data_IF_823861815547
#
_entry.id   IF_823861815547
#
_cell.length_a   1.000
_cell.length_b   1.000
_cell.length_c   1.000
_cell.angle_alpha   90.00
_cell.angle_beta   90.00
_cell.angle_gamma   90.00
#
_symmetry.space_group_name_H-M   'P 1'
#
loop_
_entity.id
_entity.type
_entity.pdbx_description
1 polymer ?
#
# COMPACT_ATOMS: atom_id res chain seq x y z
N UNK A 1 83.68 -6.02 28.82
CA UNK A 1 82.42 -7.09 28.78
C UNK A 1 81.19 -5.68 29.25
N UNK A 2 80.05 -5.92 27.54
CA UNK A 2 79.16 -4.82 27.22
C UNK A 2 78.28 -5.89 27.46
N UNK A 3 77.13 -5.53 28.69
CA UNK A 3 76.16 -6.47 29.00
C UNK A 3 74.90 -5.59 27.95
N UNK A 4 74.50 -6.07 27.04
CA UNK A 4 73.38 -5.71 26.40
C UNK A 4 71.93 -6.24 26.66
N UNK A 5 71.15 -5.03 27.04
CA UNK A 5 69.86 -5.42 27.58
C UNK A 5 68.85 -5.34 26.34
N UNK A 6 68.31 -6.78 25.98
CA UNK A 6 66.97 -6.61 24.90
C UNK A 6 65.83 -6.51 25.95
N UNK A 7 64.99 -5.42 25.21
CA UNK A 7 63.74 -5.37 25.73
C UNK A 7 62.52 -5.59 24.96
N UNK A 8 62.23 -6.66 25.14
CA UNK A 8 60.79 -7.28 24.58
C UNK A 8 59.44 -6.25 24.83
N UNK A 9 59.28 -5.55 23.84
CA UNK A 9 57.69 -4.61 23.77
C UNK A 9 56.41 -5.72 23.11
N UNK A 10 55.51 -6.01 24.65
CA UNK A 10 54.74 -7.14 23.76
C UNK A 10 53.54 -5.83 23.34
N UNK A 11 53.62 -6.23 22.32
CA UNK A 11 52.37 -4.89 21.75
C UNK A 11 51.23 -5.86 21.92
N UNK A 12 49.86 -5.41 22.23
CA UNK A 12 48.79 -6.21 22.88
C UNK A 12 47.84 -5.52 21.97
N UNK A 13 47.37 -6.24 20.90
CA UNK A 13 46.31 -5.95 20.03
C UNK A 13 44.80 -5.51 21.08
N UNK A 14 44.48 -4.99 21.28
CA UNK A 14 43.08 -4.73 21.81
C UNK A 14 42.10 -4.62 20.42
N UNK A 15 41.48 -6.32 19.86
CA UNK A 15 40.64 -6.27 18.84
C UNK A 15 39.80 -5.39 19.34
N UNK A 16 38.84 -4.47 19.23
CA UNK A 16 38.00 -3.87 19.84
C UNK A 16 36.63 -4.11 18.80
N UNK A 17 36.50 -4.85 19.63
CA UNK A 17 34.90 -5.54 18.71
C UNK A 17 33.83 -4.38 18.42
N UNK A 18 33.65 -3.88 17.17
CA UNK A 18 32.98 -2.91 16.75
C UNK A 18 31.43 -3.92 17.59
N UNK A 19 30.86 -2.90 18.19
CA UNK A 19 29.22 -3.15 18.66
C UNK A 19 28.63 -3.49 17.28
N UNK A 20 27.64 -4.72 17.02
CA UNK A 20 27.00 -4.89 16.38
C UNK A 20 25.96 -4.01 16.21
N UNK A 21 25.85 -3.27 15.26
CA UNK A 21 24.79 -1.88 15.47
C UNK A 21 23.40 -2.54 14.91
N UNK A 22 22.73 -2.73 15.98
CA UNK A 22 21.37 -3.32 16.28
C UNK A 22 20.84 -2.33 15.17
N UNK A 23 20.34 -3.23 14.39
CA UNK A 23 19.70 -1.97 12.88
C UNK A 23 18.19 -1.55 13.22
N UNK A 24 18.41 -0.27 13.88
CA UNK A 24 17.13 0.15 14.54
C UNK A 24 15.59 -0.40 13.34
N UNK A 25 15.08 -0.87 13.80
CA UNK A 25 14.14 -1.10 12.36
C UNK A 25 12.75 -0.38 13.12
N UNK A 26 12.13 0.02 12.36
CA UNK A 26 10.52 0.97 12.61
C UNK A 26 9.68 0.58 12.02
N UNK A 27 8.55 0.22 13.01
CA UNK A 27 7.84 -0.10 12.10
C UNK A 27 6.54 0.70 11.22
N UNK A 28 6.68 0.03 9.87
CA UNK A 28 5.91 1.01 8.82
C UNK A 28 5.03 0.64 9.09
N UNK A 29 4.37 -0.80 9.26
CA UNK A 29 2.99 -0.74 9.62
C UNK A 29 2.27 -2.21 10.52
N UNK A 30 1.56 -1.81 11.17
CA UNK A 30 1.16 -3.14 12.37
C UNK A 30 -0.46 -3.43 11.71
N UNK A 31 -0.61 -4.18 10.72
CA UNK A 31 -2.00 -4.87 10.37
C UNK A 31 -2.57 -5.54 11.85
N UNK A 32 -1.99 -6.42 12.44
CA UNK A 32 -2.85 -6.93 13.79
C UNK A 32 -3.57 -5.35 14.01
N UNK A 33 -3.79 -4.16 13.82
CA UNK A 33 -4.29 -3.07 14.23
C UNK A 33 -5.22 -2.93 13.09
N UNK A 34 -6.33 -2.95 12.93
CA UNK A 34 -7.75 -2.51 11.90
C UNK A 34 -6.72 -0.66 11.37
N UNK A 35 -6.94 -0.50 10.72
CA UNK A 35 -6.66 0.68 10.07
C UNK A 35 -7.65 1.66 9.92
N UNK A 36 -7.73 2.94 10.54
CA UNK A 36 -8.28 3.69 11.06
C UNK A 36 -9.25 3.87 9.88
N UNK A 37 -10.80 3.71 10.11
CA UNK A 37 -11.59 3.80 8.63
C UNK A 37 -11.50 5.45 8.21
N UNK A 38 -10.93 5.22 6.94
CA UNK A 38 -10.97 6.59 6.60
C UNK A 38 -12.26 6.75 5.88
N UNK A 39 -13.36 7.60 6.97
CA UNK A 39 -14.49 7.98 6.64
C UNK A 39 -14.49 9.56 6.28
N UNK A 40 -13.44 9.70 4.93
CA UNK A 40 -13.50 11.07 4.83
C UNK A 40 -14.53 11.00 3.78
N UNK A 41 -15.58 12.06 4.38
CA UNK A 41 -16.17 12.94 4.01
C UNK A 41 -16.13 14.02 2.84
N UNK A 42 -16.04 13.82 1.47
CA UNK A 42 -15.75 14.51 0.64
C UNK A 42 -17.07 15.18 0.09
N UNK A 43 -16.98 16.34 0.35
CA UNK A 43 -17.98 17.11 -0.25
C UNK A 43 -18.50 16.59 -1.85
N UNK A 44 -19.71 16.82 -2.20
CA UNK A 44 -20.22 16.43 -3.15
C UNK A 44 -19.63 17.46 -4.46
N UNK A 45 -19.39 18.53 -4.27
CA UNK A 45 -19.05 19.51 -5.36
C UNK A 45 -17.44 18.96 -5.64
N UNK A 46 -16.76 18.79 -4.22
CA UNK A 46 -15.21 18.21 -4.52
C UNK A 46 -15.13 16.74 -5.57
N UNK A 47 -16.00 15.77 -5.38
CA UNK A 47 -15.85 14.81 -5.83
C UNK A 47 -16.15 15.09 -7.69
N UNK A 48 -17.47 15.59 -7.79
CA UNK A 48 -17.23 16.19 -8.91
C UNK A 48 -16.28 16.58 -9.79
N UNK A 49 -15.75 18.08 -9.21
CA UNK A 49 -14.46 18.46 -9.50
C UNK A 49 -13.71 17.39 -10.02
N UNK A 50 -13.09 16.73 -8.94
CA UNK A 50 -12.06 15.60 -9.27
C UNK A 50 -12.60 15.00 -10.20
N UNK A 51 -13.73 14.25 -10.58
CA UNK A 51 -13.88 13.18 -11.25
C UNK A 51 -14.33 13.64 -12.56
N UNK A 52 -14.33 14.70 -12.85
CA UNK A 52 -14.86 15.61 -14.09
C UNK A 52 -13.36 15.94 -14.70
N UNK A 53 -12.27 16.08 -13.89
CA UNK A 53 -10.77 15.89 -14.67
C UNK A 53 -10.47 14.88 -14.70
N UNK A 54 -10.17 13.47 -14.35
CA UNK A 54 -9.98 12.46 -14.33
C UNK A 54 -10.77 11.86 -15.71
N UNK A 55 -12.22 11.94 -15.37
CA UNK A 55 -12.91 11.17 -17.11
C UNK A 55 -13.63 12.23 -17.88
N UNK A 56 -13.79 11.78 -18.61
CA UNK A 56 -14.00 12.95 -19.69
C UNK A 56 -15.64 12.70 -19.26
N UNK A 57 -15.66 11.65 -19.60
CA UNK A 57 -17.45 11.01 -19.48
C UNK A 57 -17.34 9.97 -18.31
N UNK A 58 -18.51 10.32 -17.47
CA UNK A 58 -18.89 8.72 -16.07
C UNK A 58 -20.11 8.92 -16.03
N UNK A 59 -20.35 7.42 -15.56
CA UNK A 59 -21.88 7.73 -14.68
C UNK A 59 -22.06 8.19 -13.41
N UNK A 60 -22.64 8.43 -12.96
CA UNK A 60 -22.71 8.39 -11.11
C UNK A 60 -23.62 7.32 -10.69
N UNK A 61 -24.19 6.20 -11.16
CA UNK A 61 -24.71 4.94 -10.70
C UNK A 61 -24.59 3.76 -11.89
N UNK A 62 -24.57 2.69 -11.68
CA UNK A 62 -24.61 1.47 -12.00
C UNK A 62 -26.24 1.46 -12.76
N UNK A 63 -27.22 1.98 -12.56
CA UNK A 63 -28.62 1.94 -12.77
C UNK A 63 -28.57 2.25 -14.40
N UNK A 64 -27.65 3.29 -14.50
CA UNK A 64 -27.22 4.30 -15.94
C UNK A 64 -26.33 2.85 -17.08
N UNK A 65 -26.12 2.05 -16.73
CA UNK A 65 -25.44 1.44 -17.89
C UNK A 65 -26.08 0.51 -18.36
N UNK A 66 -25.73 0.54 -19.82
CA UNK A 66 -25.65 -0.05 -21.10
C UNK A 66 -25.15 -1.72 -21.38
N UNK A 67 -26.21 -2.29 -21.77
CA UNK A 67 -26.11 -3.94 -22.13
C UNK A 67 -24.74 -4.22 -23.11
N UNK A 68 -24.40 -3.13 -23.48
CA UNK A 68 -23.02 -3.26 -24.79
C UNK A 68 -22.02 -3.07 -24.37
N UNK A 69 -22.15 -2.90 -22.99
CA UNK A 69 -20.41 -3.07 -22.41
C UNK A 69 -20.73 -4.06 -21.11
N UNK A 70 -21.16 -4.56 -21.39
CA UNK A 70 -21.19 -6.12 -20.14
C UNK A 70 -19.92 -6.59 -20.20
N UNK A 71 -19.27 -6.92 -18.74
CA UNK A 71 -18.48 -8.11 -18.30
C UNK A 71 -17.18 -8.42 -19.42
N UNK A 72 -16.79 -7.84 -19.44
CA UNK A 72 -15.07 -7.70 -20.29
C UNK A 72 -13.74 -7.62 -19.64
N UNK A 73 -12.75 -7.99 -19.06
CA UNK A 73 -11.88 -7.48 -18.32
C UNK A 73 -10.44 -7.70 -18.93
N UNK A 74 -10.47 -6.90 -20.36
CA UNK A 74 -9.25 -6.43 -21.67
C UNK A 74 -8.77 -5.07 -21.28
N UNK A 75 -7.49 -4.36 -20.88
CA UNK A 75 -7.15 -3.40 -21.12
C UNK A 75 -8.26 -2.63 -22.24
N UNK A 76 -8.29 -3.33 -23.30
CA UNK A 76 -8.73 -2.50 -24.37
C UNK A 76 -10.11 -1.74 -24.30
N UNK A 77 -11.05 -2.85 -23.84
CA UNK A 77 -12.13 -2.76 -23.02
C UNK A 77 -13.05 -1.61 -22.40
N UNK A 78 -11.61 -1.26 -20.96
CA UNK A 78 -12.04 -0.16 -19.77
C UNK A 78 -11.08 0.82 -20.75
N UNK A 79 -10.54 1.10 -21.77
CA UNK A 79 -9.73 2.09 -22.40
C UNK A 79 -11.42 2.27 -23.25
N UNK A 80 -12.23 1.74 -23.93
CA UNK A 80 -13.11 1.76 -24.48
C UNK A 80 -14.07 2.19 -23.83
N UNK A 81 -14.81 1.95 -22.96
CA UNK A 81 -15.54 1.88 -21.49
C UNK A 81 -14.92 3.34 -21.28
N UNK A 82 -14.26 3.57 -20.84
CA UNK A 82 -13.66 5.04 -20.18
C UNK A 82 -14.01 6.10 -21.30
N UNK A 83 -13.54 6.28 -22.40
CA UNK A 83 -13.87 6.66 -23.70
C UNK A 83 -15.08 7.32 -24.22
N UNK A 84 -15.87 6.26 -23.90
CA UNK A 84 -17.80 6.31 -24.05
C UNK A 84 -18.04 6.47 -22.88
N UNK A 85 -17.52 6.72 -21.86
CA UNK A 85 -18.49 7.37 -20.19
C UNK A 85 -19.22 6.50 -19.75
N UNK A 86 -18.63 4.91 -19.80
CA UNK A 86 -19.74 3.79 -19.34
C UNK A 86 -19.12 3.75 -17.94
N UNK A 87 -18.00 4.52 -17.09
CA UNK A 87 -17.27 3.82 -15.95
C UNK A 87 -18.25 4.39 -14.76
N UNK A 88 -18.36 3.64 -13.56
CA UNK A 88 -19.12 4.21 -12.47
C UNK A 88 -17.71 4.49 -11.40
N UNK A 89 -17.03 5.81 -11.57
CA UNK A 89 -15.93 6.09 -10.41
C UNK A 89 -16.78 6.53 -9.19
N UNK A 90 -16.05 6.25 -7.98
CA UNK A 90 -16.43 6.98 -6.72
C UNK A 90 -15.07 7.01 -6.08
N UNK A 91 -14.79 8.08 -5.84
CA UNK A 91 -13.77 8.12 -4.78
C UNK A 91 -13.70 7.84 -3.13
N UNK A 92 -13.30 6.87 -2.83
CA UNK A 92 -12.88 6.00 -2.02
C UNK A 92 -11.86 6.59 -0.73
N UNK A 93 -11.13 7.37 -1.13
CA UNK A 93 -9.96 7.68 -0.27
C UNK A 93 -9.16 9.13 -0.15
N UNK A 94 -8.87 10.03 0.35
CA UNK A 94 -7.90 11.02 -0.16
C UNK A 94 -6.88 11.48 0.92
N UNK A 95 -5.67 11.90 0.63
CA UNK A 95 -4.70 12.18 0.97
C UNK A 95 -3.72 13.58 0.68
N UNK A 96 -3.62 14.37 1.87
CA UNK A 96 -2.34 15.52 1.26
C UNK A 96 -1.13 14.92 1.86
N UNK A 97 0.15 15.34 0.42
CA UNK A 97 1.20 15.30 1.03
C UNK A 97 2.12 15.93 -0.24
N UNK A 98 3.44 15.70 -0.54
CA UNK A 98 4.24 16.16 -1.67
C UNK A 98 4.56 15.10 -2.42
N UNK A 99 3.52 14.31 -3.67
CA UNK A 99 3.95 13.13 -4.04
C UNK A 99 4.80 12.98 -4.89
N UNK A 100 4.49 14.46 -6.13
CA UNK A 100 5.28 13.98 -7.74
C UNK A 100 6.52 14.95 -7.79
N UNK A 101 6.64 15.88 -6.55
CA UNK A 101 7.75 16.56 -6.57
C UNK A 101 7.97 17.35 -4.95
N UNK A 102 9.04 17.63 -4.57
CA UNK A 102 9.43 17.98 -3.35
C UNK A 102 8.57 19.20 -2.89
N UNK A 103 8.30 19.40 -1.62
CA UNK A 103 7.50 20.37 -0.91
C UNK A 103 6.70 21.24 -1.75
N UNK A 104 6.02 20.68 -2.60
CA UNK A 104 4.50 20.75 -2.94
C UNK A 104 3.20 20.08 -2.40
N UNK A 105 2.63 21.54 -1.87
CA UNK A 105 1.33 20.86 -1.32
C UNK A 105 0.07 20.55 -2.25
N UNK A 106 0.37 18.68 -2.78
CA UNK A 106 -1.11 18.11 -3.40
C UNK A 106 -1.82 17.27 -2.46
N UNK A 107 -2.69 16.86 -3.28
CA UNK A 107 -3.87 15.67 -3.29
C UNK A 107 -3.92 15.25 -3.78
N UNK A 108 -4.02 13.78 -3.39
CA UNK A 108 -3.81 12.30 -3.73
C UNK A 108 -5.69 11.42 -3.65
N UNK A 109 -6.46 11.58 -4.92
CA UNK A 109 -7.49 10.63 -4.63
C UNK A 109 -7.72 9.36 -5.16
N UNK A 110 -7.79 8.63 -4.13
CA UNK A 110 -7.77 7.02 -4.65
C UNK A 110 -9.18 6.78 -5.35
N UNK A 111 -9.60 6.17 -6.34
CA UNK A 111 -11.17 6.64 -7.06
C UNK A 111 -11.26 5.08 -7.43
N UNK A 112 -12.22 4.34 -6.77
CA UNK A 112 -12.62 3.21 -7.34
C UNK A 112 -13.22 3.30 -8.45
N UNK A 113 -13.15 2.49 -9.98
CA UNK A 113 -14.07 2.51 -11.22
C UNK A 113 -14.49 1.13 -10.86
N UNK A 114 -15.83 0.99 -11.14
CA UNK A 114 -16.55 0.01 -11.24
C UNK A 114 -17.32 0.39 -12.58
N UNK A 115 -17.00 -1.14 -13.14
CA UNK A 115 -17.48 -1.30 -14.88
C UNK A 115 -19.09 -1.45 -14.79
N UNK A 116 -20.02 -1.00 -15.91
CA UNK A 116 -20.94 -1.48 -16.28
C UNK A 116 -21.25 -2.82 -16.49
N UNK A 117 -22.43 -3.36 -15.56
CA UNK A 117 -22.87 -4.70 -15.83
C UNK A 117 -22.28 -5.69 -15.34
N UNK A 118 -21.06 -5.37 -14.50
CA UNK A 118 -20.12 -6.09 -14.07
C UNK A 118 -20.91 -7.29 -13.23
N UNK A 119 -20.56 -8.98 -13.07
CA UNK A 119 -21.45 -9.55 -12.45
C UNK A 119 -20.24 -9.74 -10.87
N UNK A 120 -20.81 -9.63 -9.91
CA UNK A 120 -20.16 -9.89 -8.89
C UNK A 120 -18.93 -10.76 -8.60
N UNK A 121 -19.04 -11.73 -9.62
CA UNK A 121 -17.00 -12.59 -9.79
C UNK A 121 -16.69 -11.78 -10.61
N UNK A 122 -17.12 -11.05 -11.20
CA UNK A 122 -15.91 -10.37 -12.19
C UNK A 122 -15.81 -8.71 -11.81
N UNK A 123 -16.60 -8.11 -11.21
CA UNK A 123 -16.66 -6.58 -10.70
C UNK A 123 -15.19 -6.59 -9.50
N UNK A 124 -14.20 -6.56 -9.70
CA UNK A 124 -13.16 -6.38 -9.14
C UNK A 124 -12.74 -5.09 -9.37
N UNK A 125 -13.28 -4.42 -9.97
CA UNK A 125 -12.96 -2.62 -10.75
C UNK A 125 -11.45 -2.47 -10.89
N UNK A 126 -11.24 -1.70 -11.56
CA UNK A 126 -10.02 -0.90 -11.38
C UNK A 126 -10.00 0.12 -10.26
N UNK A 127 -8.95 0.18 -9.96
CA UNK A 127 -8.41 1.72 -9.10
C UNK A 127 -7.55 2.47 -9.37
N UNK A 128 -7.94 3.84 -9.44
CA UNK A 128 -6.85 5.35 -10.16
C UNK A 128 -6.53 6.15 -8.86
N UNK A 129 -5.23 6.75 -9.03
CA UNK A 129 -4.70 7.44 -7.71
C UNK A 129 -4.38 8.93 -8.49
N UNK A 130 -5.38 9.69 -8.46
CA UNK A 130 -5.55 10.89 -9.06
C UNK A 130 -4.63 12.09 -8.08
N UNK A 131 -3.58 12.82 -8.60
CA UNK A 131 -2.59 13.57 -7.40
C UNK A 131 -3.25 14.99 -8.66
N UNK A 132 -3.62 15.57 -7.37
CA UNK A 132 -3.70 16.93 -7.85
C UNK A 132 -3.12 18.45 -7.42
N UNK A 133 -2.21 19.55 -7.72
CA UNK A 133 -1.75 20.77 -7.42
C UNK A 133 -2.50 21.61 -7.46
N UNK A 134 -3.23 21.92 -6.36
CA UNK A 134 -4.83 23.02 -6.68
C UNK A 134 -5.95 22.71 -7.12
N UNK A 135 -5.78 23.13 -8.25
CA UNK A 135 -6.86 22.70 -9.11
C UNK A 135 -6.65 22.01 -10.36
N UNK A 136 -5.35 22.24 -10.24
CA UNK A 136 -4.82 21.24 -11.52
C UNK A 136 -4.38 19.40 -11.51
N UNK A 137 -4.71 18.62 -12.10
CA UNK A 137 -4.65 17.33 -12.14
C UNK A 137 -2.91 16.82 -12.52
N UNK A 138 -1.93 16.60 -11.74
CA UNK A 138 -0.64 16.80 -12.08
C UNK A 138 -0.37 15.08 -12.61
N UNK A 139 -1.23 13.86 -12.03
CA UNK A 139 -1.28 12.49 -12.48
C UNK A 139 -2.38 11.84 -12.41
N UNK A 140 -2.45 10.97 -12.96
CA UNK A 140 -3.55 10.32 -12.66
C UNK A 140 -2.78 8.53 -13.83
N UNK A 141 -2.76 7.73 -12.04
CA UNK A 141 -2.01 6.58 -12.72
C UNK A 141 -2.80 5.12 -11.84
N UNK A 142 -3.00 4.39 -12.62
CA UNK A 142 -3.47 2.83 -12.13
C UNK A 142 -2.98 2.56 -10.96
N UNK A 143 -3.55 1.86 -10.00
CA UNK A 143 -2.81 1.29 -8.69
C UNK A 143 -3.13 -0.02 -8.40
N UNK A 144 -3.14 -0.74 -9.33
CA UNK A 144 -3.51 -2.17 -9.67
C UNK A 144 -4.53 -3.10 -8.30
N UNK A 145 -5.98 -2.63 -8.05
CA UNK A 145 -6.87 -3.01 -7.39
C UNK A 145 -6.58 -2.26 -5.67
N UNK A 146 -5.74 -1.59 -5.43
CA UNK A 146 -5.91 -0.91 -4.18
C UNK A 146 -6.82 -0.18 -3.99
N UNK A 147 -7.75 -0.28 -2.79
CA UNK A 147 -8.99 -0.14 -1.96
C UNK A 147 -8.41 1.38 -1.43
N UNK A 148 -7.39 1.15 -0.79
CA UNK A 148 -6.98 2.10 0.60
C UNK A 148 -5.88 2.52 0.79
N UNK A 149 -5.45 3.70 1.12
CA UNK A 149 -4.40 4.35 1.25
C UNK A 149 -3.95 4.29 3.17
N UNK A 150 -3.32 3.31 3.11
CA UNK A 150 -2.89 2.91 4.57
C UNK A 150 -2.01 4.27 5.49
N UNK A 151 -1.47 4.47 4.57
CA UNK A 151 -0.15 5.74 4.92
C UNK A 151 1.04 6.40 4.35
N UNK A 152 0.75 7.80 4.87
CA UNK A 152 1.83 8.01 3.73
C UNK A 152 3.35 8.29 4.41
N UNK A 153 3.99 8.17 3.73
CA UNK A 153 5.68 8.63 4.72
C UNK A 153 6.58 8.91 3.32
N UNK A 154 7.56 10.14 3.78
CA UNK A 154 8.56 10.60 2.90
C UNK A 154 9.49 9.18 3.78
N UNK A 155 10.06 8.14 2.79
CA UNK A 155 10.85 6.93 3.60
C UNK A 155 12.63 7.56 3.28
N UNK A 156 12.74 7.86 2.48
CA UNK A 156 14.26 8.23 1.97
C UNK A 156 14.91 9.90 2.24
N UNK A 157 13.44 10.58 2.97
CA UNK A 157 14.13 12.02 3.42
C UNK A 157 14.29 12.83 2.14
N UNK A 158 14.11 12.61 1.11
CA UNK A 158 13.83 13.44 -0.47
C UNK A 158 13.16 14.38 -0.07
N UNK A 159 11.96 14.33 0.88
CA UNK A 159 10.58 15.56 0.79
C UNK A 159 9.37 14.92 -0.66
N UNK A 160 9.50 13.87 -0.71
CA UNK A 160 8.24 13.33 -1.46
C UNK A 160 7.87 12.13 -0.91
N UNK A 161 6.50 12.01 -0.45
CA UNK A 161 5.81 11.36 0.19
C UNK A 161 5.52 9.81 -0.41
N UNK A 162 5.78 8.71 -0.14
CA UNK A 162 5.57 7.55 -0.96
C UNK A 162 4.19 7.33 -0.14
N UNK A 163 3.33 5.98 -0.66
CA UNK A 163 2.12 5.63 -0.14
C UNK A 163 2.15 3.94 -0.04
N UNK A 164 1.98 3.69 1.43
CA UNK A 164 1.73 2.28 1.68
C UNK A 164 0.21 2.10 1.31
N UNK A 165 0.12 1.10 0.19
CA UNK A 165 -1.88 1.13 0.09
C UNK A 165 -1.93 -0.53 0.17
N UNK A 166 -3.42 -0.81 0.57
CA UNK A 166 -3.91 -2.02 0.28
C UNK A 166 -5.28 -2.42 -0.64
N UNK A 167 -5.00 -3.43 -0.87
CA UNK A 167 -6.28 -4.04 -1.44
C UNK A 167 -7.07 -5.11 -0.55
N UNK A 168 -8.03 -5.11 -0.82
CA UNK A 168 -8.90 -6.05 0.17
C UNK A 168 -9.60 -6.84 -0.64
N UNK A 169 -10.05 -8.01 -0.48
CA UNK A 169 -11.23 -9.20 -1.30
C UNK A 169 -11.38 -10.26 -0.04
N UNK A 170 -12.71 -10.15 -0.51
CA UNK A 170 -13.61 -11.24 0.74
C UNK A 170 -14.49 -12.35 -0.40
N UNK A 171 -13.70 -13.58 -0.03
CA UNK A 171 -14.43 -14.18 -1.01
C UNK A 171 -14.62 -15.41 -0.34
N UNK A 172 -15.92 -16.25 -0.09
CA UNK A 172 -16.47 -17.33 0.81
C UNK A 172 -16.11 -17.20 2.53
N UNK A 173 -15.91 -16.26 2.67
CA UNK A 173 -16.29 -15.59 4.34
C UNK A 173 -14.46 -15.61 4.92
N UNK A 174 -13.76 -15.82 3.76
CA UNK A 174 -12.24 -15.32 4.29
C UNK A 174 -11.97 -13.95 3.77
N UNK A 175 -11.76 -13.54 4.10
CA UNK A 175 -10.96 -11.62 3.94
C UNK A 175 -9.43 -11.79 3.68
N UNK A 176 -8.94 -11.23 2.72
CA UNK A 176 -7.62 -11.45 2.24
C UNK A 176 -7.09 -9.80 1.92
N UNK A 177 -6.01 -9.03 2.43
CA UNK A 177 -5.96 -8.01 2.04
C UNK A 177 -4.17 -8.35 2.15
N UNK A 178 -3.65 -7.33 0.47
CA UNK A 178 -2.41 -6.85 -0.09
C UNK A 178 -1.98 -5.89 0.39
N UNK A 179 -0.52 -5.72 0.37
CA UNK A 179 -0.23 -4.08 0.62
C UNK A 179 0.70 -3.94 -0.61
N UNK A 180 1.23 -2.71 -1.24
CA UNK A 180 2.17 -2.36 -2.03
C UNK A 180 2.72 -1.02 -1.23
N UNK A 181 3.79 -0.39 -1.64
CA UNK A 181 4.37 0.63 -1.54
C UNK A 181 5.13 1.39 -2.46
N UNK A 182 4.38 2.61 -3.07
CA UNK A 182 4.56 3.17 -3.87
C UNK A 182 4.91 4.34 -3.98
N UNK A 183 6.05 5.14 -4.90
CA UNK A 183 6.27 6.51 -4.94
C UNK A 183 5.79 6.64 -6.27
N UNK A 184 5.30 8.40 -6.12
CA UNK A 184 4.50 8.61 -7.54
C UNK A 184 5.42 10.09 -8.28
N UNK A 185 6.68 9.89 -7.90
CA UNK A 185 7.58 10.94 -8.46
C UNK A 185 7.48 11.01 -9.94
N UNK A 186 7.49 12.32 -10.17
CA UNK A 186 7.29 12.63 -11.81
C UNK A 186 6.16 12.23 -12.10
N UNK A 187 5.15 12.38 -11.60
CA UNK A 187 3.55 11.94 -12.00
C UNK A 187 3.32 10.30 -12.34
N UNK A 188 4.20 9.48 -11.98
CA UNK A 188 4.72 7.72 -12.63
C UNK A 188 4.30 7.41 -10.74
N UNK A 189 3.94 5.68 -11.67
CA UNK A 189 4.36 5.09 -9.60
C UNK A 189 4.96 3.99 -10.67
N UNK A 190 5.84 4.10 -9.58
CA UNK A 190 7.35 2.98 -8.92
C UNK A 190 6.95 2.12 -7.95
N UNK A 191 6.66 1.42 -8.15
CA UNK A 191 6.34 0.14 -6.88
C UNK A 191 7.54 0.15 -6.21
N UNK A 192 7.86 0.45 -4.79
CA UNK A 192 9.19 0.39 -4.52
C UNK A 192 8.92 -1.35 -3.54
N UNK A 193 8.10 -1.74 -3.30
CA UNK A 193 7.79 -2.89 -2.37
C UNK A 193 7.02 -3.36 -2.83
N UNK A 194 6.54 -4.51 -2.95
CA UNK A 194 5.30 -5.36 -2.67
C UNK A 194 5.08 -6.58 -1.56
N UNK A 195 4.38 -7.01 -0.34
CA UNK A 195 4.12 -7.10 0.37
C UNK A 195 3.71 -8.45 0.52
N UNK A 196 2.63 -8.69 -0.99
CA UNK A 196 1.73 -9.62 -1.05
C UNK A 196 0.74 -9.95 0.27
N UNK A 197 0.35 -11.18 0.39
CA UNK A 197 -0.92 -10.84 1.60
C UNK A 197 -0.38 -10.24 2.83
N UNK A 198 -0.69 -9.54 3.53
CA UNK A 198 -0.57 -8.91 5.05
C UNK A 198 -1.83 -9.17 5.93
N UNK A 199 -3.00 -9.40 5.29
CA UNK A 199 -3.85 -10.04 6.21
C UNK A 199 -4.48 -11.39 5.48
N UNK A 200 -4.66 -12.29 6.12
CA UNK A 200 -5.40 -13.70 5.63
C UNK A 200 -6.75 -13.59 7.18
N UNK A 201 -7.65 -13.51 7.13
CA UNK A 201 -8.63 -13.92 7.87
C UNK A 201 -9.96 -15.16 6.98
N UNK A 202 -9.90 -16.11 8.02
CA UNK A 202 -10.88 -16.89 7.76
C UNK A 202 -12.15 -17.40 8.97
N UNK A 203 -12.00 -16.51 10.10
CA UNK A 203 -13.21 -16.22 10.89
C UNK A 203 -14.20 -16.35 10.25
N UNK A 204 -14.69 -15.49 9.58
CA UNK A 204 -16.03 -15.22 8.93
C UNK A 204 -16.63 -16.87 8.30
N UNK A 205 -15.52 -17.73 7.94
CA UNK A 205 -15.94 -18.90 7.42
C UNK A 205 -16.24 -20.04 8.14
N UNK A 206 -16.56 -19.85 9.68
CA UNK A 206 -16.92 -20.84 10.06
C UNK A 206 -15.89 -22.35 10.71
N UNK A 207 -15.50 -22.74 9.82
CA UNK A 207 -14.83 -23.63 9.72
C UNK A 207 -13.57 -24.29 10.30
N UNK A 208 -13.89 -25.54 10.66
CA UNK A 208 -12.65 -25.86 11.61
C UNK A 208 -11.37 -25.73 11.35
N UNK A 209 -10.60 -24.91 12.04
CA UNK A 209 -9.61 -24.46 11.92
C UNK A 209 -9.00 -23.01 11.62
N UNK A 210 -10.11 -22.54 11.67
CA UNK A 210 -10.34 -21.07 11.19
C UNK A 210 -9.11 -20.62 11.87
N UNK A 211 -8.79 -19.42 11.16
CA UNK A 211 -7.91 -18.26 12.64
C UNK A 211 -7.51 -17.48 11.22
N UNK A 212 -7.00 -15.88 12.04
CA UNK A 212 -6.56 -14.99 11.38
C UNK A 212 -5.06 -14.48 11.50
N UNK A 213 -4.70 -14.18 10.21
CA UNK A 213 -3.05 -14.03 10.19
C UNK A 213 -3.21 -12.39 9.83
N UNK A 214 -1.64 -11.49 10.23
CA UNK A 214 -1.68 -10.27 9.82
C UNK A 214 -0.22 -9.96 10.01
N UNK A 215 0.27 -9.53 9.59
CA UNK A 215 1.50 -9.11 9.32
C UNK A 215 2.16 -7.81 10.06
N UNK A 216 3.47 -7.35 10.41
CA UNK A 216 3.83 -6.22 10.72
C UNK A 216 5.12 -5.83 9.91
N UNK A 217 4.95 -5.35 9.37
CA UNK A 217 5.43 -4.55 8.46
C UNK A 217 7.06 -3.72 9.04
N UNK A 218 8.29 -3.88 8.58
CA UNK A 218 9.10 -2.65 9.26
C UNK A 218 10.25 -2.59 8.67
N UNK A 219 10.92 -1.65 8.33
CA UNK A 219 11.54 -0.71 7.65
C UNK A 219 13.14 -0.51 8.29
N UNK A 220 14.10 -0.58 7.58
CA UNK A 220 15.54 -0.10 8.55
C UNK A 220 15.29 1.47 8.31
N UNK A 221 15.95 1.94 9.54
CA UNK A 221 16.27 3.25 9.80
C UNK A 221 16.50 3.86 8.67
N UNK A 222 16.11 5.35 8.47
CA UNK A 222 16.60 5.99 7.27
C UNK A 222 17.71 6.58 7.33
N UNK A 223 18.67 6.76 6.38
CA UNK A 223 19.69 7.23 6.05
C UNK A 223 19.41 8.21 4.39
N UNK A 224 19.52 9.42 4.42
CA UNK A 224 19.15 9.97 3.12
C UNK A 224 20.07 9.02 1.81
N UNK A 225 19.45 9.38 1.19
CA UNK A 225 19.98 8.33 -0.28
C UNK A 225 20.36 6.86 0.12
N UNK A 226 19.90 6.03 0.97
CA UNK A 226 19.81 5.14 0.74
C UNK A 226 18.78 4.17 0.64
N UNK A 227 18.57 2.87 -0.40
CA UNK A 227 17.13 2.22 -0.85
C UNK A 227 16.64 1.78 0.94
N UNK A 228 15.50 1.99 1.42
CA UNK A 228 14.88 1.76 2.47
C UNK A 228 14.77 -0.35 1.96
N UNK A 229 15.08 -0.61 3.81
CA UNK A 229 15.11 -2.17 3.41
C UNK A 229 13.65 -2.63 4.19
N UNK A 230 13.23 -3.90 3.69
CA UNK A 230 11.67 -3.90 4.28
C UNK A 230 12.24 -5.65 5.14
N UNK A 231 11.35 -5.81 5.98
CA UNK A 231 11.41 -6.98 7.22
C UNK A 231 9.88 -7.12 7.27
N UNK A 232 8.95 -8.47 7.16
CA UNK A 232 7.77 -8.73 7.50
C UNK A 232 7.87 -9.56 8.61
N UNK A 233 6.99 -9.67 9.62
CA UNK A 233 6.86 -10.91 10.37
C UNK A 233 5.14 -10.93 10.73
N UNK A 234 4.99 -12.42 10.18
CA UNK A 234 3.64 -12.70 10.07
C UNK A 234 3.14 -13.04 11.54
N UNK A 235 1.84 -12.52 12.15
CA UNK A 235 1.56 -13.35 13.45
C UNK A 235 0.10 -14.35 13.21
N UNK A 236 -0.17 -15.09 13.93
CA UNK A 236 -1.81 -15.85 13.55
C UNK A 236 -2.49 -15.97 15.17
N UNK A 237 -3.53 -15.38 15.27
CA UNK A 237 -4.67 -15.64 15.86
C UNK A 237 -5.62 -16.57 16.14
N UNK A 238 -6.19 -17.06 17.00
CA UNK A 238 -7.37 -18.06 16.94
C UNK A 238 -9.14 -17.02 16.40
N UNK A 239 -9.74 -17.60 15.83
CA UNK A 239 -10.71 -16.86 15.72
C UNK A 239 -11.50 -16.84 17.56
N UNK A 240 -11.42 -17.86 18.22
CA UNK A 240 -11.91 -17.75 19.58
C UNK A 240 -10.79 -16.71 20.51
N UNK A 241 -9.63 -16.26 20.03
CA UNK A 241 -8.74 -15.17 20.83
C UNK A 241 -7.58 -14.44 20.00
N UNK A 242 -8.90 -13.50 19.09
CA UNK A 242 -8.15 -12.47 18.07
C UNK A 242 -7.63 -11.58 18.57
N UNK A 243 -6.78 -11.49 19.93
CA UNK A 243 -6.31 -10.36 20.50
C UNK A 243 -4.94 -11.25 21.05
N UNK A 244 -4.61 -12.39 20.68
CA UNK A 244 -3.61 -13.51 21.04
C UNK A 244 -3.07 -13.29 19.50
N UNK A 245 -2.09 -12.82 19.64
CA UNK A 245 -1.40 -12.98 18.00
C UNK A 245 -0.10 -13.55 18.97
N UNK A 246 0.51 -14.52 17.89
CA UNK A 246 1.76 -15.33 17.89
C UNK A 246 2.52 -15.10 16.52
N UNK A 247 3.78 -14.75 16.73
CA UNK A 247 4.67 -15.01 15.85
C UNK A 247 4.79 -16.47 15.18
N UNK A 248 4.39 -16.42 13.80
CA UNK A 248 4.11 -17.37 12.75
C UNK A 248 5.24 -17.90 11.69
N UNK A 249 5.75 -16.82 11.22
CA UNK A 249 6.49 -16.96 10.06
C UNK A 249 7.49 -15.14 10.19
N UNK A 250 8.86 -15.84 9.16
CA UNK A 250 9.16 -13.70 9.12
C UNK A 250 8.82 -14.11 7.55
N UNK A 251 8.98 -13.22 6.45
CA UNK A 251 9.35 -12.85 4.84
C UNK A 251 7.89 -12.77 4.68
N UNK A 252 7.81 -12.90 3.17
CA UNK A 252 6.01 -12.80 2.54
C UNK A 252 5.34 -14.18 3.33
N UNK A 253 4.22 -13.56 3.39
CA UNK A 253 3.29 -14.89 3.75
C UNK A 253 2.76 -15.27 2.50
N UNK A 254 3.45 -16.83 2.80
CA UNK A 254 2.79 -17.39 1.60
C UNK A 254 1.48 -18.26 1.18
N UNK A 255 1.25 -17.61 0.48
CA UNK A 255 -0.62 -18.41 -0.51
C UNK A 255 -0.68 -19.90 -0.04
N UNK A 256 -1.75 -19.99 0.70
CA UNK A 256 -2.08 -21.52 0.71
C UNK A 256 -3.21 -22.05 0.25
#
# INVERSE_FOLDING_TARGET
>A
MKTIFFILAITSSVIAQRPSAQKNRDVLFDFRKEPPASAVKIPAATQRTVLTKVFRRYLTNQDKCKSDFAGSSSDDYLAAARKAGMMVPSITDMITGSFTAAGQTQTAYLISVSECNASHADNFGTTRLAIFSGPQLVADVDTDFMSFIVRKIDLDGNGIDELLMNSSYMGQGNLTEMATLASFENGRRHVLNDFGSVVEDSCAAAMPGSNSKAAVIYTSAFAPGLKPTFTQENYVASCRNPRRWKLFSKGKMQEQ
#
